data_IF_891328459646
#
_entry.id   IF_891328459646
#
_cell.length_a   1.000
_cell.length_b   1.000
_cell.length_c   1.000
_cell.angle_alpha   90.00
_cell.angle_beta   90.00
_cell.angle_gamma   90.00
#
_symmetry.space_group_name_H-M   'P 1'
#
loop_
_entity.id
_entity.type
_entity.pdbx_description
1 polymer ?
#
# COMPACT_ATOMS: atom_id res chain seq x y z
N UNK A 1 -8.80 23.28 -27.17
CA UNK A 1 -8.21 21.93 -27.44
C UNK A 1 -6.87 21.62 -27.15
N UNK A 2 -6.98 20.98 -25.66
CA UNK A 2 -5.59 20.42 -25.14
C UNK A 2 -6.29 19.18 -24.57
N UNK A 3 -6.71 18.06 -25.45
CA UNK A 3 -6.56 16.92 -25.70
C UNK A 3 -5.39 15.78 -24.91
N UNK A 4 -5.08 15.63 -23.97
CA UNK A 4 -4.10 14.86 -23.33
C UNK A 4 -4.72 13.71 -23.25
N UNK A 5 -4.42 12.68 -24.34
CA UNK A 5 -4.41 11.08 -24.11
C UNK A 5 -3.64 10.23 -23.93
N UNK A 6 -3.44 11.18 -22.55
CA UNK A 6 -2.67 9.40 -21.89
C UNK A 6 -3.47 8.54 -21.20
N UNK A 7 -3.77 8.32 -21.94
CA UNK A 7 -4.51 6.48 -22.20
C UNK A 7 -3.18 5.82 -21.74
N UNK A 8 -2.65 5.83 -20.37
CA UNK A 8 -1.31 4.93 -20.16
C UNK A 8 -0.79 5.13 -18.85
N UNK A 9 -1.39 6.31 -17.69
CA UNK A 9 -0.79 6.23 -16.77
C UNK A 9 -2.11 5.99 -15.68
N UNK A 10 -2.66 5.20 -15.90
CA UNK A 10 -3.36 4.28 -14.53
C UNK A 10 -2.76 3.89 -13.93
N UNK A 11 -2.09 4.63 -12.85
CA UNK A 11 -1.36 3.34 -11.40
C UNK A 11 -2.07 3.82 -10.38
N UNK A 12 -1.35 3.39 -9.20
CA UNK A 12 -2.46 3.07 -8.02
C UNK A 12 -1.32 3.56 -6.89
N UNK A 13 -1.40 4.15 -5.81
CA UNK A 13 -0.49 4.27 -4.92
C UNK A 13 -0.61 2.88 -4.02
N UNK A 14 0.92 2.82 -3.01
CA UNK A 14 1.01 2.04 -2.15
C UNK A 14 1.58 2.54 -0.93
N UNK A 15 1.09 2.67 -0.04
CA UNK A 15 1.70 3.51 1.37
C UNK A 15 1.76 2.37 2.36
N UNK A 16 2.61 2.75 3.35
CA UNK A 16 3.11 2.17 4.40
C UNK A 16 2.67 2.68 5.27
N UNK A 17 1.85 1.65 6.33
CA UNK A 17 0.91 2.55 7.43
C UNK A 17 2.06 2.97 8.38
N UNK A 18 3.48 2.78 8.68
CA UNK A 18 4.18 3.11 9.74
C UNK A 18 4.92 3.96 9.51
N UNK A 19 5.36 4.17 8.32
CA UNK A 19 6.31 5.30 7.90
C UNK A 19 5.83 6.51 6.63
N UNK A 20 4.91 6.00 6.28
CA UNK A 20 4.04 6.43 5.38
C UNK A 20 4.63 6.83 3.94
N UNK A 21 5.75 5.89 3.56
CA UNK A 21 6.19 5.95 2.27
C UNK A 21 5.44 5.21 1.35
N UNK A 22 5.43 5.99 0.26
CA UNK A 22 4.29 5.45 -0.79
C UNK A 22 5.16 5.52 -2.53
N UNK A 23 5.07 4.46 -2.98
CA UNK A 23 5.22 4.07 -4.34
C UNK A 23 4.01 3.92 -5.38
N UNK A 24 4.43 4.43 -6.77
CA UNK A 24 3.33 3.68 -7.60
C UNK A 24 3.38 1.98 -7.84
N UNK A 25 2.10 2.20 -8.20
CA UNK A 25 2.14 0.84 -8.89
C UNK A 25 1.55 0.16 -10.22
N UNK A 26 1.47 0.46 -11.16
CA UNK A 26 1.19 -0.19 -12.26
C UNK A 26 -0.47 -0.58 -11.98
N UNK A 27 -1.23 -0.31 -13.28
CA UNK A 27 -2.73 -0.46 -12.93
C UNK A 27 -2.53 -2.32 -13.12
N UNK A 28 -3.69 -2.91 -12.48
CA UNK A 28 -3.65 -4.68 -12.96
C UNK A 28 -4.23 -4.70 -13.90
N UNK A 29 -4.78 -3.68 -14.91
CA UNK A 29 -6.18 -4.04 -16.02
C UNK A 29 -5.14 -3.11 -17.00
N UNK A 30 -4.19 -2.57 -16.51
CA UNK A 30 -3.05 -1.52 -17.67
C UNK A 30 -4.06 -0.26 -18.09
N UNK A 31 -5.72 0.24 -17.76
CA UNK A 31 -6.48 1.05 -18.26
C UNK A 31 -7.46 1.67 -17.16
N UNK A 32 -8.30 2.52 -17.72
CA UNK A 32 -9.32 2.70 -16.62
C UNK A 32 -10.61 2.86 -17.04
N UNK A 33 -11.97 2.15 -16.17
CA UNK A 33 -11.42 2.30 -14.62
C UNK A 33 -11.10 1.02 -14.11
N UNK A 34 -9.98 0.59 -13.18
CA UNK A 34 -8.93 -0.61 -13.22
C UNK A 34 -9.91 -1.27 -12.11
N UNK A 35 -11.30 -0.63 -11.53
CA UNK A 35 -11.93 -1.52 -10.78
C UNK A 35 -13.82 -1.35 -11.04
N UNK A 36 -14.31 -2.47 -11.38
CA UNK A 36 -15.84 -2.43 -11.41
C UNK A 36 -16.38 -2.00 -10.47
N UNK A 37 -17.34 -0.98 -10.39
CA UNK A 37 -18.72 -1.35 -9.19
C UNK A 37 -19.61 -2.08 -9.23
N UNK A 38 -20.17 -2.71 -8.16
CA UNK A 38 -20.86 -3.76 -8.29
C UNK A 38 -22.23 -3.07 -8.62
N UNK A 39 -22.72 -2.17 -7.97
CA UNK A 39 -24.17 -0.98 -8.42
C UNK A 39 -23.22 0.42 -8.69
N UNK A 40 -23.47 0.65 -9.75
CA UNK A 40 -23.09 2.15 -10.39
C UNK A 40 -23.67 3.01 -10.29
N UNK A 41 -25.64 2.82 -9.74
CA UNK A 41 -26.73 3.65 -9.20
C UNK A 41 -26.40 4.55 -10.52
N UNK A 42 -26.56 4.17 -11.74
CA UNK A 42 -26.95 5.02 -13.22
C UNK A 42 -25.52 6.03 -13.53
N UNK A 43 -24.61 5.72 -12.96
CA UNK A 43 -23.54 6.59 -13.03
C UNK A 43 -22.23 6.32 -14.18
N UNK A 44 -22.34 7.44 -15.45
CA UNK A 44 -21.41 6.83 -16.02
C UNK A 44 -19.76 6.92 -15.40
N UNK A 45 -19.22 6.04 -14.84
CA UNK A 45 -18.17 5.87 -14.20
C UNK A 45 -16.86 5.85 -15.39
N UNK A 46 -16.24 6.89 -15.28
CA UNK A 46 -14.04 7.11 -16.31
C UNK A 46 -13.46 6.70 -15.44
N UNK A 47 -13.19 6.58 -14.14
CA UNK A 47 -11.94 6.45 -13.43
C UNK A 47 -12.56 5.82 -12.12
N UNK A 48 -11.70 4.82 -11.68
CA UNK A 48 -11.38 4.53 -10.54
C UNK A 48 -9.98 4.40 -9.55
N UNK A 49 -9.99 4.84 -8.63
CA UNK A 49 -8.58 5.14 -7.76
C UNK A 49 -8.40 4.19 -6.72
N UNK A 50 -7.22 3.59 -6.84
CA UNK A 50 -6.95 2.28 -6.13
C UNK A 50 -5.78 3.03 -4.83
N UNK A 51 -5.82 2.70 -3.68
CA UNK A 51 -4.85 2.85 -2.37
C UNK A 51 -4.61 1.52 -1.95
N UNK A 52 -3.57 1.30 -2.11
CA UNK A 52 -2.98 -0.22 -1.02
C UNK A 52 -2.65 0.28 0.04
N UNK A 53 -2.59 -0.54 1.16
CA UNK A 53 -1.99 -0.05 2.65
C UNK A 53 -1.49 -1.46 3.36
N UNK A 54 -0.14 -0.94 3.26
CA UNK A 54 0.92 -2.19 3.78
C UNK A 54 1.63 -1.52 4.56
N UNK A 55 2.70 -2.87 4.45
CA UNK A 55 4.21 -2.39 5.09
C UNK A 55 5.32 -2.33 4.29
N UNK A 56 5.92 -0.98 4.23
CA UNK A 56 7.41 -1.31 3.58
C UNK A 56 8.16 -2.03 3.88
N UNK A 57 9.11 -2.74 2.94
CA UNK A 57 10.31 -3.76 3.29
C UNK A 57 10.97 -3.19 4.72
N UNK A 58 11.63 -2.02 4.91
CA UNK A 58 11.84 -1.38 6.59
C UNK A 58 11.20 -1.58 7.59
N UNK A 59 9.76 -1.30 7.39
CA UNK A 59 8.82 -1.66 8.34
C UNK A 59 8.90 -2.73 8.80
N UNK A 60 8.37 -3.87 8.01
CA UNK A 60 8.17 -4.88 8.06
C UNK A 60 9.81 -5.92 9.22
N UNK A 61 10.84 -5.29 8.49
CA UNK A 61 12.65 -5.79 9.54
C UNK A 61 12.68 -5.35 10.64
N UNK A 62 12.54 -3.82 11.02
CA UNK A 62 12.02 -3.40 12.02
C UNK A 62 11.30 -4.47 13.47
N UNK A 63 10.15 -4.77 13.00
CA UNK A 63 9.08 -5.07 13.54
C UNK A 63 9.52 -6.40 13.81
N UNK A 64 10.22 -7.24 13.08
CA UNK A 64 10.47 -8.65 13.62
C UNK A 64 12.09 -8.33 14.70
N UNK A 65 12.54 -7.55 14.08
CA UNK A 65 13.95 -6.50 15.19
C UNK A 65 13.79 -6.89 16.21
N UNK A 66 12.43 -5.61 16.63
CA UNK A 66 11.95 -5.79 18.02
C UNK A 66 11.31 -6.57 18.77
N UNK A 67 10.69 -7.20 18.01
CA UNK A 67 10.33 -9.00 18.51
C UNK A 67 11.17 -9.74 18.66
N UNK A 68 12.38 -9.53 18.21
CA UNK A 68 13.76 -10.49 18.33
C UNK A 68 14.38 -10.29 19.59
N UNK A 69 14.60 -8.87 19.65
CA UNK A 69 15.30 -8.45 20.93
C UNK A 69 14.50 -8.22 22.23
N UNK A 70 13.57 -8.28 21.88
CA UNK A 70 12.56 -8.15 23.85
C UNK A 70 12.01 -9.74 24.22
N UNK A 71 12.50 -10.84 22.87
CA UNK A 71 12.12 -12.35 23.81
C UNK A 71 13.18 -12.52 24.66
N UNK A 72 14.20 -11.99 24.53
CA UNK A 72 15.75 -12.59 25.46
C UNK A 72 15.83 -11.39 26.74
N UNK A 73 15.24 -10.77 27.34
CA UNK A 73 14.54 -9.90 28.43
C UNK A 73 13.69 -10.48 29.64
N UNK A 74 13.73 -11.85 29.34
CA UNK A 74 13.22 -13.11 30.31
C UNK A 74 14.09 -14.03 31.20
N UNK A 75 15.19 -13.68 32.00
CA UNK A 75 15.98 -14.75 32.60
C UNK A 75 17.37 -14.59 33.01
N UNK A 76 17.36 -13.46 33.69
CA UNK A 76 18.70 -14.17 35.03
C UNK A 76 18.84 -12.97 35.90
N UNK A 77 17.60 -12.84 36.99
CA UNK A 77 18.49 -12.36 38.49
C UNK A 77 18.80 -13.66 39.19
N UNK A 78 20.04 -13.84 38.80
CA UNK A 78 20.90 -15.20 40.02
C UNK A 78 21.60 -14.16 40.96
N UNK A 79 21.52 -14.00 42.65
CA UNK A 79 22.78 -14.18 43.72
C UNK A 79 23.30 -13.57 43.52
N UNK A 80 23.09 -12.85 44.67
CA UNK A 80 24.51 -11.92 45.43
C UNK A 80 23.41 -12.54 46.98
#
# INVERSE_FOLDING_TARGET
ARYEDRVGDNHHHLVCRACGVMVDVDCAVGEAPCLTAEDDHGFAIDEAEVIYWGYCPGCRDRSAGRNATGKNATGKNGKG
#
